data_IF_784532437187
#
_entry.id   IF_784532437187
#
_cell.length_a   1.000
_cell.length_b   1.000
_cell.length_c   1.000
_cell.angle_alpha   90.00
_cell.angle_beta   90.00
_cell.angle_gamma   90.00
#
_symmetry.space_group_name_H-M   'P 1'
#
loop_
_entity.id
_entity.type
_entity.pdbx_description
1 polymer ?
#
# COMPACT_ATOMS: atom_id res chain seq x y z
N UNK A 1 -27.77 -8.96 0.21
CA UNK A 1 -27.97 -7.60 0.62
C UNK A 1 -28.19 -7.02 -0.35
N UNK A 2 -28.68 -5.94 -0.75
CA UNK A 2 -28.69 -4.96 -1.69
C UNK A 2 -27.47 -3.81 -1.52
N UNK A 3 -26.62 -3.58 -2.67
CA UNK A 3 -25.50 -2.65 -1.75
C UNK A 3 -25.58 -1.34 -1.98
N UNK A 4 -25.06 -0.78 -0.99
CA UNK A 4 -25.24 0.87 -0.97
C UNK A 4 -24.62 1.22 -1.83
N UNK A 5 -24.61 2.53 -2.61
CA UNK A 5 -24.19 3.22 -3.15
C UNK A 5 -23.01 3.94 -2.97
N UNK A 6 -22.96 3.93 -1.35
CA UNK A 6 -22.06 5.00 -0.56
C UNK A 6 -20.75 4.01 -0.15
N UNK A 7 -20.78 2.59 -0.65
CA UNK A 7 -19.44 1.85 -0.37
C UNK A 7 -18.74 1.98 -1.68
N UNK A 8 -19.46 2.71 -2.84
CA UNK A 8 -18.59 3.10 -3.34
C UNK A 8 -17.67 4.64 -3.73
N UNK A 9 -16.30 4.71 -3.40
CA UNK A 9 -16.11 5.73 -3.13
C UNK A 9 -15.31 6.51 -4.30
N UNK A 10 -14.44 7.47 -4.06
CA UNK A 10 -13.55 8.08 -5.36
C UNK A 10 -12.59 6.94 -6.08
N UNK A 11 -11.88 6.44 -4.95
CA UNK A 11 -10.90 5.57 -5.70
C UNK A 11 -10.86 3.89 -4.91
N UNK A 12 -11.71 3.39 -4.48
CA UNK A 12 -12.39 2.24 -3.75
C UNK A 12 -13.52 1.96 -3.49
N UNK A 13 -13.84 1.09 -3.07
CA UNK A 13 -15.21 0.50 -2.19
C UNK A 13 -14.59 -0.14 -1.08
N UNK A 14 -15.34 0.28 -0.01
CA UNK A 14 -15.15 0.64 1.27
C UNK A 14 -16.68 0.12 2.40
N UNK A 15 -16.52 -0.51 3.38
CA UNK A 15 -17.90 -0.86 3.95
C UNK A 15 -17.93 -1.60 4.96
N UNK A 16 -18.62 -1.47 6.41
CA UNK A 16 -18.78 -2.43 7.29
C UNK A 16 -18.69 -3.85 6.69
N UNK A 17 -17.78 -4.98 6.95
CA UNK A 17 -18.17 -6.36 6.56
C UNK A 17 -19.31 -6.66 7.43
N UNK A 18 -20.09 -7.99 6.43
CA UNK A 18 -21.65 -8.49 6.87
C UNK A 18 -22.45 -7.39 7.12
N UNK A 19 -22.46 -5.92 7.08
CA UNK A 19 -23.88 -5.29 6.93
C UNK A 19 -23.44 -3.84 5.56
N UNK A 20 -22.41 -3.61 5.36
CA UNK A 20 -22.76 -2.94 4.07
C UNK A 20 -21.66 -3.42 3.07
N UNK A 21 -20.68 -4.44 2.97
CA UNK A 21 -19.86 -4.95 2.66
C UNK A 21 -19.97 -6.82 2.55
N UNK A 22 -20.21 -7.77 1.80
CA UNK A 22 -20.38 -9.13 1.85
C UNK A 22 -19.50 -9.83 0.96
N UNK A 23 -19.36 -11.20 0.78
CA UNK A 23 -19.37 -12.16 -0.02
C UNK A 23 -19.91 -11.85 -1.22
N UNK A 24 -21.33 -11.97 -1.13
CA UNK A 24 -21.95 -11.75 -2.30
C UNK A 24 -21.98 -10.53 -3.25
N UNK A 25 -21.83 -9.37 -2.65
CA UNK A 25 -20.93 -8.11 -3.18
C UNK A 25 -19.90 -8.40 -3.40
N UNK A 26 -18.74 -8.71 -2.88
CA UNK A 26 -17.65 -9.21 -3.56
C UNK A 26 -17.33 -9.66 -4.47
N UNK A 27 -18.24 -11.11 -4.84
CA UNK A 27 -18.76 -11.36 -6.10
C UNK A 27 -18.97 -10.57 -7.19
N UNK A 28 -19.90 -10.07 -6.74
CA UNK A 28 -20.58 -9.46 -8.22
C UNK A 28 -19.73 -7.91 -8.57
N UNK A 29 -19.06 -7.53 -6.77
CA UNK A 29 -17.77 -6.09 -7.68
C UNK A 29 -16.26 -6.93 -8.88
N UNK A 30 -15.92 -8.12 -8.11
CA UNK A 30 -15.29 -9.03 -9.10
C UNK A 30 -15.83 -9.15 -10.58
N UNK A 31 -17.20 -9.50 -10.93
CA UNK A 31 -17.82 -9.71 -11.57
C UNK A 31 -18.25 -8.48 -12.47
N UNK A 32 -18.23 -7.06 -11.91
CA UNK A 32 -18.34 -5.76 -12.85
C UNK A 32 -17.05 -5.59 -13.49
N UNK A 33 -16.07 -6.00 -12.25
CA UNK A 33 -14.43 -5.45 -12.37
C UNK A 33 -13.88 -6.05 -13.74
N UNK A 34 -14.57 -7.64 -14.05
CA UNK A 34 -14.08 -8.37 -14.98
C UNK A 34 -14.85 -7.92 -16.32
N UNK A 35 -16.01 -7.55 -15.92
CA UNK A 35 -16.64 -6.96 -17.17
C UNK A 35 -16.57 -5.25 -17.34
N UNK A 36 -15.86 -4.63 -17.12
CA UNK A 36 -14.68 -3.51 -17.11
C UNK A 36 -13.99 -3.51 -18.11
N UNK A 37 -12.91 -5.03 -17.47
CA UNK A 37 -11.53 -5.16 -18.19
C UNK A 37 -12.14 -5.75 -19.46
N UNK A 38 -13.34 -6.61 -19.87
CA UNK A 38 -13.42 -6.96 -21.09
C UNK A 38 -13.27 -5.57 -22.07
N UNK A 39 -13.91 -4.61 -21.85
CA UNK A 39 -13.96 -3.45 -22.56
C UNK A 39 -12.83 -2.93 -23.21
N UNK A 40 -11.32 -3.73 -22.93
CA UNK A 40 -10.10 -3.28 -23.45
C UNK A 40 -9.21 -4.49 -23.60
N UNK A 41 -9.82 -5.76 -22.49
CA UNK A 41 -8.85 -6.90 -22.94
C UNK A 41 -9.88 -8.66 -23.60
N UNK A 42 -9.93 -8.76 -23.75
CA UNK A 42 -10.08 -10.36 -24.34
C UNK A 42 -10.17 -11.45 -23.63
N UNK A 43 -8.55 -11.69 -23.36
CA UNK A 43 -8.07 -12.49 -22.04
C UNK A 43 -6.83 -11.84 -21.26
N UNK A 44 -6.15 -12.20 -20.35
CA UNK A 44 -5.35 -11.51 -19.10
C UNK A 44 -5.46 -12.77 -17.90
N UNK A 45 -4.50 -11.98 -17.17
CA UNK A 45 -4.38 -12.31 -15.89
C UNK A 45 -4.33 -11.04 -14.67
N UNK A 46 -5.13 -11.24 -13.70
CA UNK A 46 -5.39 -10.34 -13.00
C UNK A 46 -4.81 -10.84 -11.57
N UNK A 47 -3.87 -10.07 -10.76
CA UNK A 47 -3.39 -10.24 -9.24
C UNK A 47 -3.84 -9.72 -8.15
N UNK A 48 -4.53 -10.60 -7.68
CA UNK A 48 -5.08 -10.29 -5.68
C UNK A 48 -4.36 -10.72 -4.50
N UNK A 49 -4.29 -9.37 -3.96
CA UNK A 49 -3.78 -9.76 -2.27
C UNK A 49 -5.11 -8.77 -1.74
N UNK A 50 -4.34 -9.73 -0.39
CA UNK A 50 -5.27 -8.95 0.39
C UNK A 50 -4.24 -8.76 2.03
N UNK A 51 -4.91 -8.06 3.24
CA UNK A 51 -4.43 -7.16 4.09
C UNK A 51 -5.17 -8.71 5.35
N UNK A 52 -4.45 -8.23 6.47
CA UNK A 52 -4.52 -9.11 7.57
C UNK A 52 -5.93 -9.24 8.22
N UNK A 53 -6.97 -8.77 8.11
CA UNK A 53 -8.50 -8.03 8.49
C UNK A 53 -8.77 -10.26 8.21
N UNK A 54 -9.27 -10.47 9.33
CA UNK A 54 -10.55 -11.56 9.95
C UNK A 54 -11.36 -11.80 7.91
N UNK A 55 -11.82 -10.78 7.92
CA UNK A 55 -13.14 -10.90 6.43
C UNK A 55 -12.15 -10.71 5.17
N UNK A 56 -10.93 -10.43 5.36
CA UNK A 56 -9.60 -10.26 3.56
C UNK A 56 -9.57 -11.61 3.00
N UNK A 57 -9.74 -13.08 3.42
CA UNK A 57 -9.32 -14.26 2.73
C UNK A 57 -10.94 -14.16 2.29
N UNK A 58 -12.43 -14.25 2.69
CA UNK A 58 -12.95 -14.69 2.38
C UNK A 58 -13.43 -13.74 1.29
N UNK A 59 -13.38 -12.07 1.29
CA UNK A 59 -13.72 -11.34 0.44
C UNK A 59 -12.67 -11.26 -0.88
N UNK A 60 -11.33 -11.67 -0.58
CA UNK A 60 -10.12 -12.05 -1.92
C UNK A 60 -10.92 -13.50 -2.57
N UNK A 61 -11.33 -14.49 -1.79
CA UNK A 61 -12.28 -15.54 -2.51
C UNK A 61 -13.30 -14.71 -3.07
N UNK A 62 -14.40 -14.26 -3.12
CA UNK A 62 -14.95 -13.75 -4.07
C UNK A 62 -15.18 -12.79 -5.31
N UNK A 63 -14.29 -11.94 -4.50
CA UNK A 63 -14.17 -11.29 -5.40
C UNK A 63 -13.17 -11.88 -6.99
N UNK A 64 -12.58 -12.61 -6.48
CA UNK A 64 -11.31 -13.91 -7.48
C UNK A 64 -12.77 -14.62 -8.28
N UNK A 65 -13.49 -15.02 -7.35
CA UNK A 65 -15.03 -16.08 -8.21
C UNK A 65 -15.19 -14.90 -9.40
N UNK A 66 -15.56 -13.80 -9.09
CA UNK A 66 -15.83 -12.79 -9.75
C UNK A 66 -15.23 -12.58 -10.59
N UNK A 67 -14.16 -12.38 -11.01
CA UNK A 67 -13.51 -12.01 -11.84
C UNK A 67 -13.28 -13.24 -12.57
N UNK A 68 -13.12 -13.93 -12.52
CA UNK A 68 -13.17 -15.62 -12.90
C UNK A 68 -14.46 -15.70 -13.63
N UNK A 69 -15.49 -15.34 -13.17
CA UNK A 69 -16.89 -15.83 -14.07
C UNK A 69 -16.60 -14.80 -15.14
N UNK A 70 -16.11 -13.90 -15.50
CA UNK A 70 -16.17 -12.93 -16.17
C UNK A 70 -14.80 -13.50 -17.21
N UNK A 71 -14.30 -14.77 -17.20
CA UNK A 71 -13.43 -15.18 -18.14
C UNK A 71 -12.22 -14.58 -18.22
N UNK A 72 -11.62 -14.19 -16.78
CA UNK A 72 -10.07 -13.28 -16.72
C UNK A 72 -9.41 -14.71 -15.31
N UNK A 73 -8.32 -14.93 -15.94
CA UNK A 73 -7.71 -15.73 -14.85
C UNK A 73 -6.76 -15.05 -13.48
N UNK A 74 -7.13 -15.61 -12.69
CA UNK A 74 -6.98 -14.77 -11.35
C UNK A 74 -5.65 -15.42 -10.55
N UNK A 75 -4.34 -14.80 -10.35
CA UNK A 75 -3.20 -14.93 -9.62
C UNK A 75 -3.57 -15.03 -8.35
N UNK A 76 -4.24 -15.67 -7.06
CA UNK A 76 -3.87 -15.02 -5.74
C UNK A 76 -2.94 -15.37 -5.22
N UNK A 77 -2.23 -14.00 -4.99
CA UNK A 77 -0.58 -13.77 -4.19
C UNK A 77 -0.68 -13.87 -2.77
N UNK A 78 -1.96 -14.31 -1.67
CA UNK A 78 -2.08 -14.20 -0.51
C UNK A 78 -2.12 -13.36 0.18
N UNK A 79 -1.76 -13.07 1.48
CA UNK A 79 -1.62 -11.90 2.71
C UNK A 79 -0.47 -11.51 2.39
N UNK A 80 -0.40 -9.98 1.88
CA UNK A 80 1.01 -9.20 1.83
C UNK A 80 0.67 -8.11 1.82
N UNK A 81 1.95 -7.04 2.23
CA UNK A 81 1.48 -5.72 2.46
C UNK A 81 0.86 -5.09 1.06
N UNK A 82 0.45 -4.25 0.72
CA UNK A 82 -0.38 -3.61 -0.64
C UNK A 82 0.64 -2.94 -1.04
N UNK A 83 2.15 -2.46 -1.00
CA UNK A 83 2.96 -2.35 -1.43
C UNK A 83 3.39 -3.27 -2.06
N UNK A 84 4.13 -4.55 -1.69
CA UNK A 84 3.90 -5.45 -2.19
C UNK A 84 3.32 -6.20 -3.27
N UNK A 85 1.72 -6.26 -2.90
CA UNK A 85 0.75 -6.58 -4.10
C UNK A 85 0.89 -5.94 -5.12
N UNK A 86 0.94 -4.12 -5.14
CA UNK A 86 1.36 -3.08 -6.42
C UNK A 86 2.60 -3.20 -6.94
N UNK A 87 3.88 -3.98 -6.24
CA UNK A 87 5.13 -4.39 -6.68
C UNK A 87 4.81 -5.31 -7.69
N UNK A 88 4.02 -6.57 -6.82
CA UNK A 88 3.73 -7.81 -7.95
C UNK A 88 3.17 -7.80 -9.45
N UNK A 89 2.13 -6.76 -9.39
CA UNK A 89 1.33 -6.24 -10.14
C UNK A 89 2.64 -5.71 -11.53
N UNK A 90 3.23 -4.50 -10.78
CA UNK A 90 4.34 -3.92 -11.78
C UNK A 90 5.46 -4.61 -12.25
N UNK A 91 5.80 -5.32 -11.55
CA UNK A 91 7.03 -6.29 -12.08
C UNK A 91 6.85 -7.29 -12.86
N UNK A 92 5.38 -8.00 -12.95
CA UNK A 92 4.85 -8.68 -13.93
C UNK A 92 4.85 -8.02 -15.22
N UNK A 93 5.02 -6.79 -15.56
CA UNK A 93 5.14 -6.19 -16.71
C UNK A 93 6.68 -6.53 -17.47
N UNK A 94 7.55 -6.46 -17.00
CA UNK A 94 9.07 -7.21 -17.25
C UNK A 94 9.06 -8.74 -17.38
N UNK A 95 8.07 -9.79 -17.23
CA UNK A 95 7.99 -10.94 -17.81
C UNK A 95 6.94 -11.16 -19.33
N UNK A 96 7.42 -12.60 -19.65
CA UNK A 96 5.79 -12.45 -21.28
C UNK A 96 4.69 -13.24 -20.12
N UNK A 97 4.30 -12.60 -19.12
CA UNK A 97 3.04 -13.14 -18.50
C UNK A 97 2.60 -11.53 -17.69
N UNK A 98 2.62 -10.88 -18.00
CA UNK A 98 1.93 -9.53 -17.49
C UNK A 98 0.51 -9.39 -17.18
N UNK A 99 0.52 -9.56 -15.55
CA UNK A 99 -1.18 -8.92 -15.31
C UNK A 99 -1.18 -7.48 -15.98
N UNK A 100 -2.87 -7.86 -16.30
CA UNK A 100 -3.44 -6.72 -17.05
C UNK A 100 -4.25 -5.88 -16.12
N UNK A 101 -4.56 -6.72 -15.10
CA UNK A 101 -4.62 -5.48 -13.63
C UNK A 101 -4.23 -6.40 -12.57
N UNK A 102 -4.32 -5.37 -11.28
CA UNK A 102 -3.97 -5.70 -10.05
C UNK A 102 -5.39 -5.39 -9.05
N UNK A 103 -6.03 -6.22 -8.00
CA UNK A 103 -6.46 -5.81 -6.99
C UNK A 103 -5.98 -6.25 -5.57
N UNK A 104 -6.85 -4.94 -4.39
CA UNK A 104 -6.29 -5.31 -3.46
C UNK A 104 -7.29 -5.41 -2.07
N UNK A 105 -7.56 -6.18 -1.65
CA UNK A 105 -8.62 -6.26 -0.43
C UNK A 105 -8.38 -5.73 0.99
N UNK A 106 -8.53 -4.61 1.08
CA UNK A 106 -8.08 -3.69 2.13
C UNK A 106 -9.02 -2.59 2.34
N UNK A 107 -9.10 -2.18 4.08
CA UNK A 107 -9.27 -0.86 4.25
C UNK A 107 -8.22 -0.07 5.24
N UNK A 108 -7.13 -0.21 4.38
CA UNK A 108 -6.05 0.15 5.22
C UNK A 108 -6.10 0.08 6.97
N UNK A 109 -6.19 1.95 7.43
CA UNK A 109 -6.12 2.30 8.58
C UNK A 109 -7.26 2.53 9.47
N UNK A 110 -8.31 1.97 8.73
CA UNK A 110 -10.24 1.96 9.55
C UNK A 110 -9.95 0.98 10.46
N UNK A 111 -11.19 0.92 11.32
CA UNK A 111 -11.20 -0.43 12.32
C UNK A 111 -11.71 -1.97 11.91
N UNK A 112 -11.19 -2.42 12.56
CA UNK A 112 -11.44 -3.87 12.13
C UNK A 112 -12.73 -4.52 11.36
N UNK A 113 -13.78 -4.12 11.49
CA UNK A 113 -14.95 -4.15 10.98
C UNK A 113 -15.25 -3.33 9.37
N UNK A 114 -14.49 -2.87 9.26
CA UNK A 114 -14.08 -2.91 7.88
C UNK A 114 -13.62 -3.39 6.83
N UNK A 115 -13.68 -3.58 5.67
CA UNK A 115 -12.79 -3.95 4.38
C UNK A 115 -13.35 -2.94 3.42
N UNK A 116 -12.36 -3.46 2.26
CA UNK A 116 -12.79 -3.03 1.45
C UNK A 116 -11.84 -3.59 -0.13
N UNK A 117 -12.12 -3.37 -1.11
CA UNK A 117 -11.88 -3.51 -2.44
C UNK A 117 -11.07 -2.39 -2.94
N UNK A 118 -9.79 -2.46 -3.66
CA UNK A 118 -8.81 -1.38 -4.39
C UNK A 118 -8.23 -2.26 -5.61
N UNK A 119 -8.72 -1.45 -6.86
CA UNK A 119 -8.39 -1.78 -8.36
C UNK A 119 -6.56 -1.18 -8.74
N UNK A 120 -6.01 -1.59 -9.37
CA UNK A 120 -5.14 -1.10 -9.43
C UNK A 120 -3.97 -1.73 -11.37
N UNK A 121 -4.28 -0.36 -12.09
CA UNK A 121 -3.33 -0.37 -13.53
C UNK A 121 -2.00 -1.69 -12.90
N UNK A 122 -1.68 -2.09 -14.39
CA UNK A 122 -0.79 -3.30 -14.44
C UNK A 122 0.57 -2.09 -13.94
N UNK A 123 0.84 -1.24 -13.54
CA UNK A 123 2.01 -0.04 -13.06
C UNK A 123 1.71 0.11 -11.99
N UNK A 124 0.41 -0.59 -11.31
CA UNK A 124 0.93 -0.52 -10.00
C UNK A 124 -0.35 0.87 -9.29
N UNK A 125 -0.54 1.41 -9.93
CA UNK A 125 -1.14 2.74 -9.72
C UNK A 125 -2.91 2.57 -9.67
N UNK A 126 -3.53 2.95 -8.51
CA UNK A 126 -4.80 2.98 -8.54
C UNK A 126 -5.72 3.13 -9.27
N UNK A 127 -7.02 2.89 -9.62
CA UNK A 127 -8.09 3.66 -10.67
C UNK A 127 -8.45 4.84 -10.07
N UNK A 128 -9.01 5.90 -11.04
CA UNK A 128 -9.31 7.07 -10.42
C UNK A 128 -11.03 7.21 -11.26
N UNK A 129 -10.92 7.08 -13.08
CA UNK A 129 -12.02 7.23 -13.35
C UNK A 129 -13.15 5.85 -13.73
N UNK A 130 -11.67 4.94 -13.89
CA UNK A 130 -12.25 3.26 -13.91
C UNK A 130 -13.11 3.18 -12.81
N UNK A 131 -13.16 3.38 -11.59
CA UNK A 131 -14.08 3.33 -10.20
C UNK A 131 -15.27 3.72 -10.20
N UNK A 132 -15.62 5.04 -11.18
CA UNK A 132 -16.50 5.52 -11.73
C UNK A 132 -17.12 4.89 -12.71
N UNK A 133 -16.58 4.28 -13.68
CA UNK A 133 -17.02 3.05 -14.52
C UNK A 133 -17.57 1.80 -14.01
N UNK A 134 -16.90 1.09 -12.82
CA UNK A 134 -17.46 0.06 -12.59
C UNK A 134 -18.16 0.03 -11.66
N UNK A 135 -18.37 1.70 -10.88
CA UNK A 135 -19.84 1.63 -10.24
C UNK A 135 -21.01 1.46 -10.90
N UNK A 136 -20.83 2.01 -12.27
CA UNK A 136 -21.89 2.53 -13.08
C UNK A 136 -22.29 1.05 -13.40
N UNK A 137 -21.51 0.28 -14.06
CA UNK A 137 -21.67 -1.07 -14.21
C UNK A 137 -22.23 -2.22 -13.27
N UNK A 138 -21.77 -2.09 -12.36
CA UNK A 138 -22.16 -2.62 -11.35
C UNK A 138 -23.97 -2.37 -10.70
N UNK A 139 -23.96 -1.27 -10.92
CA UNK A 139 -25.80 -0.86 -10.56
C UNK A 139 -26.52 -0.58 -12.07
N UNK A 140 -25.60 -0.36 -13.01
CA UNK A 140 -26.39 0.23 -13.85
C UNK A 140 -26.29 -0.84 -15.22
N UNK A 141 -25.98 -1.59 -15.00
CA UNK A 141 -25.67 -2.50 -16.01
C UNK A 141 -26.02 -3.91 -15.88
N UNK A 142 -26.35 -5.05 -17.23
CA UNK A 142 -26.23 -6.52 -16.71
C UNK A 142 -25.31 -6.97 -17.09
N UNK A 143 -24.84 -7.58 -15.80
CA UNK A 143 -23.20 -8.37 -15.10
C UNK A 143 -23.28 -9.94 -16.10
N UNK A 144 -22.49 -10.01 -16.96
CA UNK A 144 -22.18 -11.01 -17.85
C UNK A 144 -20.97 -11.89 -17.36
N UNK A 145 -21.14 -13.30 -17.35
CA UNK A 145 -20.56 -14.24 -17.08
C UNK A 145 -20.49 -15.10 -18.18
N UNK A 146 -19.10 -15.76 -18.50
CA UNK A 146 -18.19 -16.15 -19.97
C UNK A 146 -18.97 -17.78 -19.64
N UNK A 147 -19.10 -18.29 -20.99
CA UNK A 147 -19.37 -19.51 -20.62
C UNK A 147 -18.32 -20.36 -20.20
N UNK A 148 -17.04 -19.59 -20.44
CA UNK A 148 -15.90 -20.30 -19.92
C UNK A 148 -15.50 -19.36 -18.48
N UNK A 149 -15.05 -19.83 -17.16
CA UNK A 149 -14.27 -18.87 -16.45
C UNK A 149 -12.84 -19.41 -16.36
N UNK A 150 -12.73 -18.52 -16.04
CA UNK A 150 -10.49 -17.99 -15.85
C UNK A 150 -10.59 -18.85 -14.66
N UNK A 151 -8.98 -19.12 -14.79
CA UNK A 151 -8.51 -20.19 -13.82
C UNK A 151 -8.54 -19.08 -12.28
N UNK A 152 -8.72 -19.86 -11.26
CA UNK A 152 -7.93 -19.08 -10.48
C UNK A 152 -6.42 -19.94 -10.15
N UNK A 153 -5.77 -19.20 -9.81
CA UNK A 153 -4.25 -20.25 -9.24
C UNK A 153 -3.89 -19.31 -8.14
N UNK A 154 -3.17 -19.81 -6.94
CA UNK A 154 -3.14 -19.48 -6.09
C UNK A 154 -1.49 -19.67 -6.16
N UNK A 155 -0.71 -18.57 -5.95
CA UNK A 155 1.20 -18.27 -5.60
C UNK A 155 1.53 -18.63 -4.74
N UNK A 156 2.78 -18.79 -4.68
CA UNK A 156 3.44 -18.70 -3.09
C UNK A 156 3.75 -17.80 -3.29
N UNK A 157 3.17 -17.33 -1.59
CA UNK A 157 3.52 -15.92 -0.98
C UNK A 157 4.59 -15.86 -0.49
N UNK A 158 5.38 -16.58 0.08
CA UNK A 158 6.40 -16.53 0.43
C UNK A 158 7.52 -16.06 -0.85
N UNK A 159 7.07 -16.56 -1.67
CA UNK A 159 8.34 -16.52 -3.18
C UNK A 159 7.63 -14.90 -3.68
N UNK A 160 6.60 -14.71 -3.38
CA UNK A 160 5.88 -12.86 -3.60
C UNK A 160 6.62 -12.12 -2.80
N UNK A 161 6.76 -12.11 -1.29
CA UNK A 161 7.88 -11.54 -0.29
C UNK A 161 9.44 -11.31 -0.83
N UNK A 162 9.60 -13.09 -0.82
CA UNK A 162 11.47 -12.77 -1.40
C UNK A 162 11.40 -11.60 -2.83
N UNK A 163 10.83 -12.02 -3.48
CA UNK A 163 10.92 -11.13 -4.72
C UNK A 163 11.23 -9.40 -4.47
N UNK A 164 10.49 -9.19 -3.76
CA UNK A 164 10.17 -7.97 -2.63
C UNK A 164 10.98 -7.61 -2.14
N UNK A 165 11.07 -8.50 -0.92
CA UNK A 165 12.77 -7.93 -0.26
C UNK A 165 13.83 -8.00 -1.09
N UNK A 166 14.06 -9.11 -1.81
CA UNK A 166 15.31 -8.55 -2.53
C UNK A 166 15.38 -7.65 -3.42
N UNK A 167 14.46 -7.40 -3.42
CA UNK A 167 14.24 -5.82 -4.86
C UNK A 167 14.71 -4.64 -4.04
N UNK A 168 13.93 -4.96 -2.94
CA UNK A 168 13.98 -3.44 -2.22
C UNK A 168 15.63 -3.19 -1.32
N UNK A 169 16.14 -4.63 -0.59
CA UNK A 169 17.35 -4.63 -0.12
C UNK A 169 18.42 -3.88 -1.32
N UNK A 170 17.89 -4.39 -2.98
CA UNK A 170 19.07 -4.25 -3.62
C UNK A 170 19.10 -2.57 -3.97
N UNK A 171 18.01 -2.13 -3.92
CA UNK A 171 17.90 -0.53 -3.69
C UNK A 171 18.12 0.29 -2.64
N UNK A 172 18.12 -0.38 -1.34
CA UNK A 172 18.16 0.99 -0.27
C UNK A 172 19.76 1.03 0.10
N UNK A 173 19.94 1.70 1.01
CA UNK A 173 21.45 1.30 2.23
C UNK A 173 21.46 0.35 2.96
N UNK A 174 22.61 0.23 3.15
CA UNK A 174 22.95 -1.21 4.08
C UNK A 174 22.58 -0.23 5.45
N UNK A 175 21.69 -1.06 6.59
CA UNK A 175 21.39 -0.66 8.10
C UNK A 175 22.60 -1.55 8.75
N UNK A 176 23.68 -1.94 8.96
CA UNK A 176 24.23 -2.43 9.57
C UNK A 176 24.82 -1.47 10.51
N UNK A 177 24.69 -2.43 12.24
CA UNK A 177 24.81 -1.52 13.46
C UNK A 177 23.90 -0.87 13.44
N UNK A 178 22.69 -0.88 13.08
CA UNK A 178 21.21 0.16 14.02
C UNK A 178 20.88 -1.06 14.30
N UNK A 179 20.07 -0.47 15.37
CA UNK A 179 19.01 -1.24 16.02
C UNK A 179 17.75 -0.65 16.02
N UNK A 180 16.63 -1.38 15.42
CA UNK A 180 15.71 -0.72 15.00
C UNK A 180 14.20 -1.57 15.94
N UNK A 181 13.46 -0.75 16.49
CA UNK A 181 12.44 -1.15 17.13
C UNK A 181 10.89 -1.15 16.08
N UNK A 182 10.10 -2.30 16.09
CA UNK A 182 9.32 -2.59 14.84
C UNK A 182 8.01 -2.72 15.35
N UNK A 183 6.48 -1.85 15.00
CA UNK A 183 5.76 -2.24 15.16
C UNK A 183 4.50 -1.98 14.38
N UNK A 184 4.34 -3.50 13.42
CA UNK A 184 2.97 -3.75 12.41
C UNK A 184 2.11 -3.37 13.17
N UNK A 185 1.87 -3.30 14.30
CA UNK A 185 0.21 -3.37 15.01
C UNK A 185 -0.57 -4.27 14.74
N UNK A 186 -0.17 -5.70 14.91
CA UNK A 186 -0.96 -6.56 13.98
C UNK A 186 -1.09 -7.09 12.84
N UNK A 187 -1.08 -5.73 12.18
CA UNK A 187 -1.43 -5.51 10.35
C UNK A 187 -0.64 -6.61 9.65
N UNK A 188 -0.88 -6.54 8.40
CA UNK A 188 0.26 -7.54 7.30
C UNK A 188 1.15 -7.13 7.43
N UNK A 189 2.22 -6.19 7.68
CA UNK A 189 3.61 -5.43 8.04
C UNK A 189 4.05 -6.51 8.81
N UNK A 190 3.83 -7.58 9.82
CA UNK A 190 4.42 -8.85 10.09
C UNK A 190 4.65 -10.01 9.51
N UNK A 191 4.05 -9.97 8.49
CA UNK A 191 4.69 -11.00 7.37
C UNK A 191 5.91 -10.93 6.62
N UNK A 192 6.34 -9.56 6.87
CA UNK A 192 7.56 -9.01 6.05
C UNK A 192 8.56 -8.12 6.99
N UNK A 193 8.36 -7.73 7.81
CA UNK A 193 9.10 -6.35 8.17
C UNK A 193 10.20 -6.81 8.47
N UNK A 194 10.50 -7.81 9.76
CA UNK A 194 11.73 -7.88 10.34
C UNK A 194 12.65 -8.70 9.11
N UNK A 195 11.88 -9.58 8.19
CA UNK A 195 12.92 -10.19 7.31
C UNK A 195 13.67 -8.82 6.16
N UNK A 196 12.87 -7.77 6.07
CA UNK A 196 13.49 -6.71 5.11
C UNK A 196 14.28 -6.04 6.11
N UNK A 197 14.08 -5.60 7.10
CA UNK A 197 14.90 -4.73 8.00
C UNK A 197 16.64 -5.72 8.37
N UNK A 198 16.34 -6.76 8.56
CA UNK A 198 17.30 -7.87 8.89
C UNK A 198 18.38 -8.29 7.45
N UNK A 199 17.80 -8.28 6.61
CA UNK A 199 18.31 -8.47 4.64
C UNK A 199 19.06 -7.18 4.71
N UNK A 200 18.76 -5.97 5.15
CA UNK A 200 19.32 -4.71 4.63
C UNK A 200 20.53 -4.65 6.07
N UNK A 201 20.71 -5.67 7.20
CA UNK A 201 21.82 -5.85 7.96
C UNK A 201 21.09 -5.19 9.65
N UNK A 202 19.92 -4.46 9.75
CA UNK A 202 20.01 -4.29 10.81
C UNK A 202 19.47 -5.34 11.91
N UNK A 203 19.85 -4.95 13.61
CA UNK A 203 19.49 -5.42 14.39
C UNK A 203 17.79 -5.59 15.23
N UNK A 204 16.65 -5.91 14.73
CA UNK A 204 15.08 -6.07 15.39
C UNK A 204 14.79 -6.28 16.12
N UNK A 205 13.98 -5.60 17.12
CA UNK A 205 13.09 -5.83 17.93
C UNK A 205 11.45 -5.47 17.49
N UNK A 206 10.96 -6.55 17.70
CA UNK A 206 9.36 -6.24 16.98
C UNK A 206 7.87 -6.27 17.93
N UNK A 207 7.65 -5.85 18.21
CA UNK A 207 6.28 -5.79 18.95
C UNK A 207 4.92 -5.84 18.28
N UNK A 208 3.50 -6.70 18.91
CA UNK A 208 2.24 -6.75 18.13
C UNK A 208 2.28 -7.73 16.50
N UNK A 209 3.68 -8.20 16.32
CA UNK A 209 4.22 -9.13 15.31
C UNK A 209 3.70 -10.57 14.75
N UNK A 210 2.01 -10.28 15.01
CA UNK A 210 1.67 -11.19 14.82
C UNK A 210 0.20 -11.15 14.32
N UNK A 211 0.39 -11.38 13.03
CA UNK A 211 -1.06 -10.46 11.76
C UNK A 211 -2.59 -11.13 12.88
N UNK A 212 -3.12 -10.41 13.04
CA UNK A 212 -4.26 -10.32 14.08
C UNK A 212 -5.49 -9.01 13.44
N UNK A 213 -6.21 -9.30 12.32
CA UNK A 213 -7.41 -8.45 12.08
C UNK A 213 -8.04 -7.74 12.96
N UNK A 214 -8.02 -7.77 14.15
CA UNK A 214 -9.00 -7.83 15.00
C UNK A 214 -8.35 -6.64 15.85
N UNK A 215 -6.87 -6.24 15.21
CA UNK A 215 -5.58 -5.17 16.02
C UNK A 215 -6.10 -4.74 17.45
N UNK A 216 -5.63 -6.08 18.05
CA UNK A 216 -5.97 -6.39 20.00
C UNK A 216 -5.60 -5.34 20.58
N UNK A 217 -4.24 -5.13 20.47
CA UNK A 217 -2.95 -3.94 21.14
C UNK A 217 -2.78 -2.70 20.69
N UNK A 218 -3.30 -2.46 19.49
CA UNK A 218 -3.74 -1.24 19.07
C UNK A 218 -4.04 -0.26 17.74
N UNK A 219 -5.42 0.27 17.96
CA UNK A 219 -5.64 0.71 16.29
C UNK A 219 -4.75 0.17 15.25
N UNK A 220 -5.45 0.19 13.93
CA UNK A 220 -4.81 -0.14 13.06
C UNK A 220 -3.97 1.17 12.30
N UNK A 221 -4.34 2.39 13.05
CA UNK A 221 -3.64 3.52 12.08
C UNK A 221 -2.46 3.93 13.23
N UNK A 222 -1.45 4.05 12.91
CA UNK A 222 -0.01 4.31 13.58
C UNK A 222 0.17 5.82 14.12
N UNK A 223 -1.08 6.57 14.44
CA UNK A 223 -0.96 8.34 15.17
C UNK A 223 0.04 7.74 16.60
N UNK A 224 0.35 8.99 16.78
CA UNK A 224 1.72 9.14 17.94
C UNK A 224 0.85 8.33 19.16
N UNK A 225 -0.60 8.85 19.34
CA UNK A 225 -1.23 9.03 20.80
C UNK A 225 -1.29 7.44 20.52
N UNK A 226 -1.35 6.64 19.75
CA UNK A 226 -1.57 4.72 19.90
C UNK A 226 -0.55 4.30 20.09
N UNK A 227 1.04 5.17 19.98
CA UNK A 227 2.35 4.12 19.79
C UNK A 227 2.72 4.32 21.49
N UNK A 228 2.32 4.13 22.26
CA UNK A 228 2.38 4.17 23.66
C UNK A 228 3.75 3.14 24.07
N UNK A 229 3.25 1.65 23.79
CA UNK A 229 4.43 1.12 23.96
C UNK A 229 5.63 1.01 23.14
N UNK A 230 5.41 1.06 22.15
CA UNK A 230 6.70 1.63 21.34
C UNK A 230 7.54 2.83 21.81
N UNK A 231 7.03 4.01 22.02
CA UNK A 231 7.70 5.07 22.97
C UNK A 231 7.86 4.83 24.17
N UNK A 232 7.42 3.80 25.07
CA UNK A 232 8.39 3.34 25.89
C UNK A 232 9.58 2.48 26.15
N UNK A 233 9.29 1.61 25.12
CA UNK A 233 11.04 0.63 24.44
C UNK A 233 11.86 1.40 23.84
N UNK A 234 11.28 3.04 23.02
CA UNK A 234 12.65 3.62 23.10
C UNK A 234 12.87 4.76 24.46
N UNK A 235 12.49 5.07 25.09
CA UNK A 235 12.70 5.69 26.18
C UNK A 235 13.94 4.71 27.04
N UNK A 236 13.85 3.40 26.88
CA UNK A 236 14.80 2.25 27.44
C UNK A 236 16.42 2.85 27.05
N UNK A 237 16.25 3.35 25.78
CA UNK A 237 17.66 3.92 25.14
C UNK A 237 18.67 3.23 24.76
N UNK A 238 17.99 1.65 24.33
CA UNK A 238 18.95 1.02 23.68
C UNK A 238 18.77 0.48 22.19
N UNK A 239 17.38 1.54 21.19
CA UNK A 239 17.43 1.59 19.98
C UNK A 239 17.65 2.99 19.47
N UNK A 240 18.13 2.84 18.18
CA UNK A 240 18.64 3.96 17.32
C UNK A 240 17.31 4.62 16.86
N UNK A 241 16.41 3.88 16.32
CA UNK A 241 14.84 4.50 15.79
C UNK A 241 13.67 3.39 16.25
N UNK A 242 12.75 3.73 15.55
CA UNK A 242 11.31 2.85 15.57
C UNK A 242 10.23 2.71 14.53
N UNK A 243 9.86 2.47 14.31
CA UNK A 243 9.10 2.20 13.34
C UNK A 243 7.47 2.03 13.29
N UNK A 244 6.22 2.32 13.45
CA UNK A 244 5.23 1.74 13.08
C UNK A 244 4.51 2.03 11.92
N UNK A 245 3.85 0.61 11.63
CA UNK A 245 3.26 0.98 10.43
C UNK A 245 1.39 0.93 10.58
N UNK A 246 1.42 1.42 9.63
CA UNK A 246 -1.03 0.73 9.95
C UNK A 246 -1.50 -0.87 8.86
N UNK A 247 -2.26 -0.78 9.13
CA UNK A 247 -2.97 -1.88 8.92
C UNK A 247 -2.75 -3.04 7.30
N UNK A 248 -2.32 -2.03 5.95
CA UNK A 248 -1.43 -2.59 5.47
C UNK A 248 -0.46 -2.46 4.81
N UNK A 249 0.15 -1.66 5.90
CA UNK A 249 1.65 -0.86 5.60
C UNK A 249 2.01 -0.19 4.91
N UNK A 250 1.33 0.72 3.86
CA UNK A 250 1.49 2.03 3.19
C UNK A 250 1.98 2.82 4.17
N UNK A 251 1.43 3.24 5.36
CA UNK A 251 2.09 4.00 6.02
C UNK A 251 3.27 3.46 6.80
N UNK A 252 3.87 4.88 7.17
CA UNK A 252 5.07 4.42 8.36
C UNK A 252 5.04 5.85 9.35
N UNK A 253 5.75 5.40 10.66
CA UNK A 253 5.68 6.41 11.50
C UNK A 253 6.51 6.56 12.22
N UNK A 254 7.67 7.23 12.54
CA UNK A 254 8.70 6.93 13.21
C UNK A 254 9.34 7.93 14.59
N UNK A 255 9.84 6.97 15.14
CA UNK A 255 10.09 7.40 16.43
C UNK A 255 12.04 7.58 16.49
N UNK A 256 12.40 9.08 16.69
CA UNK A 256 13.63 9.32 17.34
C UNK A 256 14.25 8.36 18.79
N UNK A 257 15.62 8.61 18.42
CA UNK A 257 16.54 7.43 19.39
C UNK A 257 16.27 8.81 21.00
N UNK A 258 15.35 9.95 20.74
CA UNK A 258 14.66 10.45 22.36
C UNK A 258 13.45 10.18 22.58
N UNK A 259 12.42 8.91 21.81
CA UNK A 259 11.26 8.56 21.77
C UNK A 259 10.22 9.83 21.64
N UNK A 260 10.76 10.00 20.35
CA UNK A 260 9.69 11.57 19.94
C UNK A 260 9.15 10.49 18.37
N UNK A 261 7.81 11.23 18.47
CA UNK A 261 7.58 10.84 17.10
C UNK A 261 7.70 11.61 16.16
N UNK A 262 8.33 11.42 15.08
CA UNK A 262 9.12 12.46 13.68
C UNK A 262 7.85 12.90 12.85
N UNK A 263 7.62 13.76 12.50
CA UNK A 263 6.51 14.48 11.93
C UNK A 263 6.67 14.19 10.31
N UNK A 264 5.62 13.58 9.66
CA UNK A 264 6.01 13.21 8.17
C UNK A 264 6.71 14.09 7.17
N UNK A 265 6.32 15.21 7.44
CA UNK A 265 7.60 16.04 6.81
C UNK A 265 8.53 16.59 6.98
N UNK A 266 9.39 15.97 8.60
CA UNK A 266 10.68 16.13 8.49
C UNK A 266 11.13 14.84 8.00
N UNK A 267 10.22 13.49 7.83
CA UNK A 267 11.26 12.52 7.07
C UNK A 267 11.18 13.20 5.85
N UNK A 268 9.96 13.58 5.00
CA UNK A 268 10.19 13.70 3.87
C UNK A 268 11.51 14.60 3.24
N UNK A 269 11.28 15.98 4.34
CA UNK A 269 12.42 16.37 3.63
C UNK A 269 13.91 16.12 4.12
N UNK A 270 14.55 14.86 4.88
CA UNK A 270 14.92 14.20 5.17
C UNK A 270 15.64 13.32 4.10
N UNK A 271 14.25 12.59 3.32
CA UNK A 271 14.10 11.98 2.29
C UNK A 271 14.41 12.70 1.18
N UNK A 272 13.67 13.65 0.75
CA UNK A 272 14.23 14.43 -0.09
C UNK A 272 15.67 14.87 -0.24
N UNK A 273 16.59 14.96 0.12
CA UNK A 273 17.52 15.09 0.80
C UNK A 273 18.68 14.66 0.04
N UNK A 274 17.96 13.14 -0.18
CA UNK A 274 19.08 11.95 -0.78
C UNK A 274 18.24 11.84 -2.07
N UNK A 275 17.50 12.06 -2.36
CA UNK A 275 16.79 11.86 -3.81
C UNK A 275 16.67 13.08 -4.72
N UNK A 276 16.65 14.52 -4.34
CA UNK A 276 16.71 15.25 -5.57
C UNK A 276 18.02 15.15 -6.10
N UNK A 277 17.80 15.86 -7.26
CA UNK A 277 19.38 15.36 -8.37
C UNK A 277 18.81 16.57 -9.53
N UNK A 278 19.99 17.24 -10.66
CA UNK A 278 19.31 17.86 -11.62
C UNK A 278 18.45 17.20 -12.22
N UNK A 279 17.73 17.88 -12.82
CA UNK A 279 16.38 17.66 -13.81
C UNK A 279 15.06 16.20 -13.31
N UNK A 280 15.11 16.57 -11.94
CA UNK A 280 14.74 15.30 -10.97
C UNK A 280 14.44 15.56 -9.38
N UNK A 281 14.30 17.41 -9.30
CA UNK A 281 13.98 18.12 -8.21
C UNK A 281 12.61 18.74 -7.83
N UNK A 282 11.61 18.14 -7.95
CA UNK A 282 10.47 18.20 -7.81
C UNK A 282 10.12 17.50 -6.23
N UNK A 283 9.03 18.40 -4.82
CA UNK A 283 8.92 17.64 -3.98
C UNK A 283 7.23 17.51 -4.39
N UNK A 284 6.65 16.87 -3.83
CA UNK A 284 5.29 16.89 -3.98
C UNK A 284 4.58 16.34 -2.59
N UNK A 285 3.72 17.75 -2.06
CA UNK A 285 3.27 17.16 -0.20
C UNK A 285 2.00 17.41 -0.45
N UNK A 286 0.90 16.93 -0.49
CA UNK A 286 -0.50 16.72 -0.02
C UNK A 286 -0.54 18.17 1.00
N UNK A 287 -1.76 18.66 0.16
CA UNK A 287 -1.88 19.78 1.28
C UNK A 287 -2.47 20.50 2.28
N UNK A 288 -2.80 19.44 3.28
CA UNK A 288 -2.67 19.19 4.95
C UNK A 288 -1.56 19.38 5.33
N UNK A 289 -0.45 18.95 4.96
CA UNK A 289 1.15 18.87 5.22
C UNK A 289 1.35 20.56 6.15
N UNK A 290 2.11 20.68 6.64
CA UNK A 290 3.28 21.72 7.53
C UNK A 290 3.53 23.07 6.69
N UNK A 291 3.26 24.21 6.34
CA UNK A 291 4.18 25.23 5.56
C UNK A 291 5.99 25.30 5.72
N UNK A 292 6.19 24.29 6.71
CA UNK A 292 7.72 24.46 6.86
C UNK A 292 8.82 23.48 5.80
N UNK A 293 7.65 23.05 4.93
CA UNK A 293 7.70 22.61 3.53
C UNK A 293 8.54 23.74 2.32
N UNK A 294 7.83 24.79 3.13
CA UNK A 294 7.94 25.82 1.99
C UNK A 294 9.79 26.76 1.67
N UNK A 295 9.43 26.63 3.41
CA UNK A 295 10.80 26.80 3.90
C UNK A 295 12.19 25.79 3.64
N UNK A 296 11.84 24.74 4.07
CA UNK A 296 13.48 24.04 3.88
C UNK A 296 13.52 22.94 2.13
N UNK A 297 12.34 22.65 1.85
CA UNK A 297 12.53 21.99 0.04
C UNK A 297 13.55 22.83 -0.69
N UNK A 298 13.34 24.32 -0.87
CA UNK A 298 14.49 25.18 -1.36
C UNK A 298 15.34 25.28 -0.98
N UNK A 299 15.54 25.24 0.39
CA UNK A 299 17.03 25.14 0.80
C UNK A 299 18.08 24.11 0.37
N UNK A 300 17.39 22.83 0.03
CA UNK A 300 17.84 21.65 -0.39
C UNK A 300 18.31 21.79 -1.92
N UNK A 301 17.41 22.85 -2.63
CA UNK A 301 17.59 22.59 -3.83
C UNK A 301 16.42 22.04 -4.50
N UNK A 302 15.23 21.71 -3.61
CA UNK A 302 14.00 21.02 -4.05
C UNK A 302 13.57 22.36 -4.67
N UNK A 303 12.32 21.59 -5.79
CA UNK A 303 10.61 22.82 -6.38
C UNK A 303 10.00 21.79 -5.37
N UNK A 304 9.13 22.80 -4.13
CA UNK A 304 7.90 22.06 -3.33
C UNK A 304 6.62 22.19 -4.72
N UNK A 305 5.76 21.44 -4.70
CA UNK A 305 4.59 21.44 -5.48
C UNK A 305 3.37 21.07 -5.01
N UNK A 306 2.75 21.66 -4.01
CA UNK A 306 0.87 20.72 -3.80
C UNK A 306 0.20 20.25 -4.19
N UNK A 307 -0.63 19.75 -3.86
CA UNK A 307 -0.89 18.17 -4.35
C UNK A 307 -2.37 18.15 -3.45
N UNK A 308 -3.96 17.71 -4.31
CA UNK A 308 -4.51 17.40 -3.15
C UNK A 308 -4.26 15.34 -2.67
N UNK A 309 -4.90 15.42 -1.51
CA UNK A 309 -4.58 13.78 -1.09
C UNK A 309 -5.47 12.67 -1.51
N UNK A 310 -4.69 11.80 -1.39
CA UNK A 310 -5.23 10.24 -2.01
C UNK A 310 -3.91 9.53 -2.45
N UNK A 311 -3.56 8.07 -2.18
CA UNK A 311 -2.46 7.64 -2.70
C UNK A 311 -2.36 8.04 -4.47
N UNK A 312 -3.77 7.59 -4.80
CA UNK A 312 -3.99 7.51 -6.25
C UNK A 312 -3.87 8.65 -7.28
N UNK A 313 -4.63 9.67 -6.55
CA UNK A 313 -3.86 11.34 -6.99
C UNK A 313 -2.46 11.83 -6.99
N UNK A 314 -1.26 11.37 -5.68
CA UNK A 314 -0.39 11.15 -5.71
C UNK A 314 0.28 10.60 -6.55
N UNK A 315 -0.12 9.21 -7.27
CA UNK A 315 0.62 8.76 -8.19
C UNK A 315 0.70 9.41 -9.69
N UNK A 316 -0.38 9.99 -10.22
CA UNK A 316 -0.56 10.88 -11.09
C UNK A 316 -0.31 12.02 -10.89
N UNK A 317 -0.03 12.89 -9.85
CA UNK A 317 0.81 13.95 -10.17
C UNK A 317 2.48 13.78 -10.11
N UNK A 318 2.62 12.08 -9.40
CA UNK A 318 4.04 11.97 -9.68
C UNK A 318 5.06 12.08 -10.88
N UNK A 319 4.02 11.29 -11.92
CA UNK A 319 4.04 10.97 -13.32
C UNK A 319 4.09 12.09 -13.56
N UNK A 320 3.20 13.13 -13.78
CA UNK A 320 2.82 14.09 -14.56
C UNK A 320 4.65 15.27 -14.67
N UNK A 321 4.62 15.21 -13.05
CA UNK A 321 5.61 16.22 -12.86
C UNK A 321 7.02 15.84 -12.73
N UNK A 322 7.23 14.77 -12.97
CA UNK A 322 8.71 14.09 -12.77
C UNK A 322 9.40 13.95 -11.48
N UNK A 323 8.06 14.31 -10.58
CA UNK A 323 8.77 14.37 -9.05
C UNK A 323 9.50 12.90 -8.40
N UNK A 324 10.39 13.49 -7.46
CA UNK A 324 11.53 12.98 -6.92
C UNK A 324 11.28 12.22 -5.61
N UNK A 325 9.86 12.59 -5.06
CA UNK A 325 9.06 12.15 -3.79
C UNK A 325 7.98 13.09 -3.55
N UNK A 326 7.17 12.31 -3.23
CA UNK A 326 5.72 13.11 -2.77
C UNK A 326 5.54 12.29 -1.37
N UNK A 327 5.12 13.30 -0.97
CA UNK A 327 4.68 12.88 0.92
C UNK A 327 3.28 13.09 1.42
N UNK A 328 2.58 12.38 2.32
CA UNK A 328 1.62 12.89 3.01
C UNK A 328 1.56 12.98 4.81
N UNK A 329 0.26 13.63 5.39
CA UNK A 329 0.41 13.83 6.65
C UNK A 329 0.60 13.03 7.47
N UNK A 330 -0.42 12.21 7.05
CA UNK A 330 -0.63 10.98 7.17
C UNK A 330 0.60 9.43 7.28
N UNK A 331 1.63 10.52 7.28
CA UNK A 331 3.18 9.24 7.17
C UNK A 331 3.05 8.55 5.96
N UNK A 332 2.40 8.83 4.82
CA UNK A 332 2.82 7.76 3.53
C UNK A 332 2.91 8.46 2.42
N UNK A 333 4.60 7.96 2.26
CA UNK A 333 5.49 8.40 1.20
C UNK A 333 5.89 7.77 0.04
N UNK A 334 6.53 8.41 -1.27
CA UNK A 334 6.45 7.70 -2.51
C UNK A 334 7.68 8.25 -3.12
N UNK A 335 8.68 7.31 -3.32
CA UNK A 335 9.65 8.06 -3.29
C UNK A 335 10.63 6.77 -5.05
N UNK A 336 9.92 7.23 -5.96
CA UNK A 336 10.69 7.04 -7.92
C UNK A 336 11.60 7.58 -7.85
N UNK A 337 11.92 8.46 -6.96
CA UNK A 337 13.80 8.79 -7.01
C UNK A 337 14.50 7.60 -6.51
N UNK A 338 14.15 6.46 -5.77
CA UNK A 338 14.58 5.64 -5.48
C UNK A 338 14.68 4.28 -6.59
N UNK A 339 13.54 4.20 -7.25
CA UNK A 339 13.10 2.89 -8.37
C UNK A 339 12.39 3.54 -9.09
N UNK A 340 12.18 2.74 -10.21
CA UNK A 340 11.17 2.94 -11.57
C UNK A 340 9.76 2.72 -11.06
N UNK A 341 9.49 2.15 -9.93
CA UNK A 341 8.20 1.90 -9.46
C UNK A 341 7.75 2.90 -8.15
N UNK A 342 6.54 3.50 -8.92
CA UNK A 342 6.30 4.93 -8.63
C UNK A 342 5.49 4.29 -6.95
N UNK A 343 4.43 3.64 -6.74
CA UNK A 343 3.93 3.29 -5.77
C UNK A 343 4.87 3.58 -4.02
N UNK A 344 4.52 3.50 -3.40
CA UNK A 344 5.22 3.36 -1.85
C UNK A 344 6.02 2.43 -1.55
N UNK A 345 7.18 2.39 -1.34
CA UNK A 345 7.70 1.25 -0.85
C UNK A 345 7.53 1.32 1.05
N UNK A 346 7.85 -0.27 1.54
CA UNK A 346 7.64 -0.27 2.71
C UNK A 346 8.41 0.43 3.59
N UNK A 347 9.77 0.55 2.85
CA UNK A 347 10.88 1.20 4.02
C UNK A 347 11.46 2.49 2.68
N UNK A 348 11.50 3.84 2.76
CA UNK A 348 11.58 4.83 1.96
C UNK A 348 12.08 5.89 2.62
N UNK A 349 12.94 5.54 3.90
CA UNK A 349 14.01 6.05 4.45
C UNK A 349 15.40 5.82 4.33
N UNK A 350 16.09 7.18 3.87
CA UNK A 350 17.88 7.38 3.57
C UNK A 350 18.22 6.93 5.15
N UNK A 351 19.10 5.83 4.77
CA UNK A 351 20.20 5.51 6.64
C UNK A 351 20.58 7.00 6.94
N UNK A 352 20.56 6.72 8.54
CA UNK A 352 20.52 8.07 9.19
C UNK A 352 22.33 8.30 9.16
N UNK A 353 22.83 7.96 8.76
CA UNK A 353 23.89 8.01 8.47
C UNK A 353 24.74 8.67 7.07
N UNK A 354 23.93 9.08 6.13
CA UNK A 354 24.25 10.18 5.00
C UNK A 354 23.60 11.52 5.10
#
# INVERSE_FOLDING_TARGET
MSASQDIFRAYDIRGVYGEELDAEIGERVGLAFGNYLRRNHSEGKVSIGCDARVSSPELQEAVSVGISKAGFDVDVIGMVPIPVANFTTWKANSTSEPYIAGVYITASHNPAEYNGIRFRHPDGTGYTEGNIEIKKIFFEEELVETGTAGKINVQSTEDVLDTYVDFVSGKVGSLNGMKVALDPGNGVGCVIIDRLFQKMGAETFSINNEPDGSFPNRPSEPAPKNLGDLISIMEGGEYDMAIAFDGDADRCVFIDNKAKAVSAEKIGIITSRSLIKPGANKVLAGVPCSMILEDEIPKIGGELIWIRVGDVFVCEELKKHNAAIAMEISAHFFAPGLTEFIFCLLYTSPSPRD
#
